data_IF_416922913208
#
_entry.id   IF_416922913208
#
_cell.length_a   1.000
_cell.length_b   1.000
_cell.length_c   1.000
_cell.angle_alpha   90.00
_cell.angle_beta   90.00
_cell.angle_gamma   90.00
#
_symmetry.space_group_name_H-M   'P 1'
#
loop_
_entity.id
_entity.type
_entity.pdbx_description
1 polymer ?
#
# COMPACT_ATOMS: atom_id res chain seq x y z
N UNK A 1 -7.83 33.15 12.52
CA UNK A 1 -6.52 32.40 11.82
C UNK A 1 -6.11 31.35 11.70
N UNK A 2 -6.29 30.90 10.87
CA UNK A 2 -6.10 29.04 10.99
C UNK A 2 -4.14 29.01 11.05
N UNK A 3 -4.14 28.38 11.96
CA UNK A 3 -2.66 28.35 12.22
C UNK A 3 -2.07 26.98 11.59
N UNK A 4 -3.11 25.65 11.38
CA UNK A 4 -2.36 25.25 10.60
C UNK A 4 -2.20 25.19 9.11
N UNK A 5 -2.49 26.22 8.51
CA UNK A 5 -2.29 26.16 7.09
C UNK A 5 -0.65 27.26 6.73
N UNK A 6 0.07 27.42 8.10
CA UNK A 6 1.09 28.25 7.91
C UNK A 6 2.39 27.11 7.99
N UNK A 7 2.01 26.09 9.11
CA UNK A 7 2.84 24.99 9.56
C UNK A 7 2.75 24.07 8.29
N UNK A 8 3.29 23.56 7.29
CA UNK A 8 2.84 22.68 6.52
C UNK A 8 2.33 21.23 6.99
N UNK A 9 1.24 20.96 6.77
CA UNK A 9 0.66 19.87 7.78
C UNK A 9 1.48 18.56 7.51
N UNK A 10 2.07 18.47 6.42
CA UNK A 10 3.14 17.32 5.85
C UNK A 10 4.20 17.05 6.66
N UNK A 11 4.60 17.90 7.26
CA UNK A 11 5.61 17.81 7.91
C UNK A 11 5.50 17.23 9.46
N UNK A 12 4.58 17.65 9.64
CA UNK A 12 4.25 17.30 10.97
C UNK A 12 3.85 16.14 11.14
N UNK A 13 2.85 15.28 10.49
CA UNK A 13 2.49 13.87 10.12
C UNK A 13 4.28 13.00 10.02
N UNK A 14 5.09 13.48 8.97
CA UNK A 14 6.07 12.75 8.96
C UNK A 14 6.97 12.69 10.32
N UNK A 15 7.14 13.85 10.86
CA UNK A 15 8.04 13.97 12.31
C UNK A 15 7.26 12.99 13.12
N UNK A 16 5.75 13.07 13.51
CA UNK A 16 4.82 12.32 14.73
C UNK A 16 5.31 10.72 14.00
N UNK A 17 4.89 10.26 13.35
CA UNK A 17 5.36 8.62 12.67
C UNK A 17 6.70 8.10 13.29
N UNK A 18 7.75 9.40 12.42
CA UNK A 18 8.94 9.35 12.29
C UNK A 18 9.84 9.05 13.80
N UNK A 19 9.22 9.99 14.79
CA UNK A 19 9.02 10.11 16.32
C UNK A 19 8.64 8.19 16.96
N UNK A 20 7.51 8.04 16.70
CA UNK A 20 6.98 6.56 16.92
C UNK A 20 7.95 5.71 16.85
N UNK A 21 8.28 5.38 15.29
CA UNK A 21 9.13 4.94 15.06
C UNK A 21 10.76 4.55 15.76
N UNK A 22 11.57 5.59 15.73
CA UNK A 22 12.42 6.30 16.76
C UNK A 22 12.25 5.57 17.97
N UNK A 23 10.98 5.80 18.89
CA UNK A 23 10.35 5.15 20.18
C UNK A 23 10.48 3.76 20.16
N UNK A 24 10.16 3.10 19.41
CA UNK A 24 9.88 1.34 18.59
C UNK A 24 8.24 1.84 19.41
N UNK A 25 7.40 2.33 19.44
CA UNK A 25 6.26 2.80 19.90
C UNK A 25 5.49 2.38 18.78
N UNK A 26 4.65 1.13 18.52
CA UNK A 26 3.57 1.09 17.49
C UNK A 26 2.38 1.19 18.13
N UNK A 27 2.30 1.00 19.34
CA UNK A 27 0.86 1.79 20.67
C UNK A 27 0.65 3.31 19.50
N UNK A 28 1.58 4.16 19.44
CA UNK A 28 1.83 5.47 19.19
C UNK A 28 1.22 5.62 18.15
N UNK A 29 2.31 4.78 17.23
CA UNK A 29 2.31 5.09 15.49
C UNK A 29 0.77 4.49 15.08
N UNK A 30 -0.06 3.62 15.57
CA UNK A 30 -1.24 3.30 15.79
C UNK A 30 -1.98 4.29 15.65
N UNK A 31 -2.34 4.94 16.79
CA UNK A 31 -2.97 6.12 17.05
C UNK A 31 -3.05 6.89 16.52
N UNK A 32 -1.84 7.34 15.99
CA UNK A 32 -1.34 8.54 14.80
C UNK A 32 -2.21 7.66 13.80
N UNK A 33 -1.94 6.57 13.43
CA UNK A 33 -2.38 6.17 11.90
C UNK A 33 -4.12 6.82 11.69
N UNK A 34 -4.45 6.37 12.91
CA UNK A 34 -5.85 6.26 13.21
C UNK A 34 -7.22 7.60 12.63
N UNK A 35 -5.86 9.29 14.01
CA UNK A 35 -6.68 9.99 13.93
C UNK A 35 -6.26 10.78 12.85
N UNK A 36 -5.12 10.12 11.50
CA UNK A 36 -5.08 10.74 10.21
C UNK A 36 -6.06 9.98 9.02
N UNK A 37 -6.59 9.29 9.59
CA UNK A 37 -7.88 8.67 8.25
C UNK A 37 -8.54 9.94 8.12
N UNK A 38 -8.82 9.95 6.30
CA UNK A 38 -9.82 10.05 5.46
C UNK A 38 -10.85 9.55 5.40
N UNK A 39 -12.47 9.35 5.71
CA UNK A 39 -13.51 8.46 5.38
C UNK A 39 -14.18 9.34 4.30
N UNK A 40 -13.49 8.30 3.55
CA UNK A 40 -14.29 8.71 1.53
C UNK A 40 -15.61 8.54 1.34
N UNK A 41 -15.90 6.94 1.85
CA UNK A 41 -17.21 6.36 1.65
C UNK A 41 -17.77 6.16 3.27
N UNK A 42 -18.67 6.33 3.50
CA UNK A 42 -19.37 5.77 4.71
C UNK A 42 -20.54 5.27 4.32
N UNK A 43 -20.27 4.39 5.19
CA UNK A 43 -21.64 3.52 5.14
C UNK A 43 -22.89 3.79 6.54
N UNK A 44 -23.92 3.89 6.83
CA UNK A 44 -24.69 3.52 7.94
C UNK A 44 -24.26 1.90 7.98
N UNK A 45 -23.32 1.46 9.08
CA UNK A 45 -23.55 0.55 9.44
C UNK A 45 -24.15 -0.66 9.76
N UNK A 46 -24.61 -1.18 8.20
CA UNK A 46 -24.74 -2.82 8.50
C UNK A 46 -24.34 -3.66 8.52
N UNK A 47 -24.74 -4.73 9.11
CA UNK A 47 -24.10 -6.32 9.44
C UNK A 47 -23.42 -6.58 8.19
N UNK A 48 -22.23 -6.67 7.72
CA UNK A 48 -22.27 -7.43 6.40
C UNK A 48 -20.81 -6.10 5.80
N UNK A 49 -20.87 -4.83 6.48
CA UNK A 49 -19.87 -3.84 5.57
C UNK A 49 -18.70 -4.26 5.58
N UNK A 50 -17.79 -4.75 4.81
CA UNK A 50 -16.21 -4.61 4.65
C UNK A 50 -15.89 -3.31 4.61
N UNK A 51 -14.45 -3.03 5.63
CA UNK A 51 -13.72 -1.56 5.86
C UNK A 51 -12.38 -1.60 4.88
N UNK A 52 -12.45 -0.89 3.84
CA UNK A 52 -11.19 -1.16 2.82
C UNK A 52 -10.22 0.26 3.93
N UNK A 53 -8.87 0.30 3.52
CA UNK A 53 -8.25 1.08 4.09
C UNK A 53 -7.00 1.01 2.79
N UNK A 54 -7.31 2.29 2.07
CA UNK A 54 -6.75 3.04 0.98
C UNK A 54 -5.14 3.52 1.18
N UNK A 55 -4.06 2.90 0.68
CA UNK A 55 -2.98 3.66 0.93
C UNK A 55 -2.81 4.86 -0.26
N UNK A 56 -3.32 5.58 -0.29
CA UNK A 56 -3.81 6.76 -1.05
C UNK A 56 -2.79 7.47 -1.76
N UNK A 57 -2.62 6.89 -3.46
CA UNK A 57 -1.36 7.77 -3.80
C UNK A 57 -2.04 8.48 -5.27
N UNK A 58 -1.72 10.02 -5.75
CA UNK A 58 -2.14 10.11 -7.00
C UNK A 58 -2.38 9.28 -7.69
N UNK A 59 -3.77 9.80 -8.52
CA UNK A 59 -4.14 8.71 -9.50
C UNK A 59 -5.07 7.48 -9.00
N UNK A 60 -4.37 6.75 -7.83
CA UNK A 60 -5.05 5.39 -7.41
C UNK A 60 -6.79 5.47 -6.59
N UNK A 61 -7.11 6.63 -5.84
CA UNK A 61 -7.95 7.22 -5.28
C UNK A 61 -9.15 6.69 -6.12
N UNK A 62 -8.56 7.37 -7.22
CA UNK A 62 -9.92 7.26 -9.03
C UNK A 62 -10.00 6.14 -9.03
N UNK A 63 -9.06 5.00 -9.36
CA UNK A 63 -9.14 3.48 -9.65
C UNK A 63 -10.10 2.59 -8.86
N UNK A 64 -9.55 2.82 -7.49
CA UNK A 64 -10.35 2.44 -6.08
C UNK A 64 -11.93 3.08 -5.82
N UNK A 65 -11.85 4.12 -6.16
CA UNK A 65 -13.68 4.81 -6.07
C UNK A 65 -14.36 4.18 -7.46
N UNK A 66 -13.52 4.15 -8.52
CA UNK A 66 -14.29 3.62 -9.76
C UNK A 66 -14.81 2.17 -9.56
N UNK A 67 -13.77 1.17 -8.88
CA UNK A 67 -13.87 0.09 -8.77
C UNK A 67 -15.20 -0.65 -7.09
N UNK A 68 -14.99 -0.03 -6.19
CA UNK A 68 -15.81 -0.53 -5.17
C UNK A 68 -16.38 1.50 -4.52
N UNK A 69 -16.40 2.53 -4.93
CA UNK A 69 -17.01 3.31 -4.22
C UNK A 69 -18.25 3.52 -4.20
N UNK A 70 -18.79 3.24 -5.15
CA UNK A 70 -20.79 3.09 -5.10
C UNK A 70 -21.19 1.55 -4.72
N UNK A 71 -19.92 0.91 -4.59
CA UNK A 71 -20.75 -0.49 -3.37
C UNK A 71 -21.20 -0.22 -2.64
N UNK A 72 -22.28 -0.28 -1.99
CA UNK A 72 -22.81 -0.68 -0.50
C UNK A 72 -21.74 -1.23 0.22
N UNK A 73 -21.52 -2.50 -0.09
CA UNK A 73 -20.90 -3.56 0.91
C UNK A 73 -19.80 -2.82 1.28
N UNK A 74 -19.11 -1.78 0.65
CA UNK A 74 -17.84 -0.89 1.37
C UNK A 74 -18.16 -0.25 1.81
N UNK A 75 -17.40 0.18 3.12
CA UNK A 75 -16.72 1.46 3.60
C UNK A 75 -15.53 1.78 3.48
N UNK A 76 -14.77 3.18 2.81
CA UNK A 76 -13.69 3.67 2.46
C UNK A 76 -13.01 4.20 3.25
N UNK A 77 -11.62 4.21 4.46
CA UNK A 77 -10.95 4.86 4.27
C UNK A 77 -9.52 5.27 4.02
N UNK A 78 -9.11 6.50 3.65
CA UNK A 78 -7.86 6.84 2.87
C UNK A 78 -6.71 7.31 3.95
N UNK A 79 -5.55 7.14 3.43
CA UNK A 79 -4.39 8.03 4.09
C UNK A 79 -4.05 8.63 2.88
N UNK A 80 -4.51 10.49 3.16
CA UNK A 80 -4.26 11.37 2.06
C UNK A 80 -2.76 11.44 1.55
N UNK A 81 -2.29 11.68 0.27
CA UNK A 81 -0.98 11.70 -0.46
C UNK A 81 -0.33 12.59 0.50
N UNK A 82 -0.93 13.57 1.55
CA UNK A 82 0.22 14.01 2.77
C UNK A 82 0.94 13.01 3.54
N UNK A 83 -0.44 12.36 4.33
CA UNK A 83 -0.27 11.67 4.97
C UNK A 83 0.28 10.49 4.21
N UNK A 84 -0.12 9.63 3.49
CA UNK A 84 0.85 8.36 2.37
C UNK A 84 2.72 8.80 2.74
N UNK A 85 2.58 9.47 3.79
CA UNK A 85 4.39 9.19 4.21
C UNK A 85 4.55 8.80 5.49
N UNK A 86 3.50 8.23 6.33
CA UNK A 86 3.44 7.81 7.15
C UNK A 86 4.07 6.38 7.22
N UNK A 87 4.26 5.22 6.18
CA UNK A 87 5.03 4.48 6.50
C UNK A 87 6.12 4.46 5.84
N UNK A 88 6.95 5.54 4.92
CA UNK A 88 7.95 6.23 4.84
C UNK A 88 8.56 7.05 6.30
N UNK A 89 8.23 7.21 6.93
CA UNK A 89 8.42 8.21 7.95
C UNK A 89 8.92 6.92 8.99
N UNK A 90 8.30 6.14 9.20
CA UNK A 90 8.29 4.89 10.00
C UNK A 90 9.57 3.89 9.61
N UNK A 91 9.45 3.50 8.29
CA UNK A 91 10.41 2.43 7.68
C UNK A 91 12.29 3.12 8.20
N UNK A 92 12.23 4.45 7.69
CA UNK A 92 13.64 4.80 7.29
C UNK A 92 14.25 5.07 9.16
N UNK A 93 13.41 4.66 9.77
CA UNK A 93 14.06 4.08 11.42
C UNK A 93 14.41 2.68 11.84
N UNK A 94 13.97 2.15 10.44
CA UNK A 94 14.02 0.26 10.54
C UNK A 94 15.35 0.37 9.58
N UNK A 95 15.04 0.13 8.31
CA UNK A 95 15.65 0.15 7.15
C UNK A 95 16.91 0.87 6.66
N UNK A 96 17.83 0.75 6.20
CA UNK A 96 19.11 1.25 5.50
C UNK A 96 18.44 2.67 4.60
N UNK A 97 19.15 3.29 4.95
CA UNK A 97 18.93 5.05 3.99
C UNK A 97 19.07 4.50 2.54
N UNK A 98 19.96 3.94 1.93
CA UNK A 98 20.16 3.08 0.44
C UNK A 98 18.39 2.88 0.48
N UNK A 99 17.74 1.95 0.75
CA UNK A 99 16.73 1.24 0.62
C UNK A 99 15.81 2.44 -0.12
N UNK A 100 15.59 2.40 -1.32
CA UNK A 100 14.03 2.64 -1.98
C UNK A 100 13.43 1.83 -2.71
N UNK A 101 12.31 2.26 -3.30
CA UNK A 101 11.52 1.55 -4.06
C UNK A 101 12.41 0.69 -5.27
N UNK A 102 13.34 1.49 -5.72
CA UNK A 102 14.33 0.97 -6.76
C UNK A 102 15.38 -0.28 -6.26
N UNK A 103 16.25 -0.64 -5.36
CA UNK A 103 16.80 -1.20 -5.04
C UNK A 103 16.47 -1.84 -3.36
N UNK A 104 15.07 -2.27 -3.82
CA UNK A 104 14.94 -3.04 -2.25
C UNK A 104 15.44 -4.19 -2.05
N UNK A 105 15.34 -5.12 -3.34
CA UNK A 105 15.89 -6.82 -3.16
C UNK A 105 17.70 -6.29 -3.10
N UNK A 106 18.40 -6.90 -1.33
CA UNK A 106 19.11 -7.10 -0.77
C UNK A 106 19.47 -8.05 -0.02
N UNK A 107 20.56 -9.18 -0.15
CA UNK A 107 20.83 -10.17 0.70
C UNK A 107 21.92 -9.87 1.69
N UNK A 108 22.32 -8.98 1.70
CA UNK A 108 23.20 -8.25 2.94
C UNK A 108 22.64 -8.75 4.50
N UNK A 109 23.23 -9.46 5.15
CA UNK A 109 22.87 -9.79 6.23
C UNK A 109 22.13 -8.62 7.44
N UNK A 110 22.38 -7.34 7.31
CA UNK A 110 22.69 -6.19 7.67
C UNK A 110 20.97 -5.89 7.17
N UNK A 111 20.91 -6.15 5.93
CA UNK A 111 19.39 -5.04 5.22
C UNK A 111 18.59 -6.54 5.49
N UNK A 112 18.56 -7.72 5.69
CA UNK A 112 17.53 -8.76 6.07
C UNK A 112 17.42 -8.69 7.88
N UNK A 113 18.09 -8.16 8.43
CA UNK A 113 17.94 -7.39 9.78
C UNK A 113 16.95 -6.67 10.08
N UNK A 114 17.25 -5.53 9.52
CA UNK A 114 16.42 -4.80 9.05
C UNK A 114 15.34 -4.89 9.01
N UNK A 115 15.12 -5.63 7.95
CA UNK A 115 13.71 -5.58 7.53
C UNK A 115 12.83 -7.00 8.29
N UNK A 116 13.62 -7.69 8.80
CA UNK A 116 12.93 -8.53 10.41
C UNK A 116 12.66 -7.67 11.36
N UNK A 117 13.66 -6.27 11.67
CA UNK A 117 13.21 -5.49 12.81
C UNK A 117 11.94 -4.75 12.62
N UNK A 118 12.03 -4.31 11.07
CA UNK A 118 10.29 -3.59 10.71
C UNK A 118 9.10 -4.48 10.78
N UNK A 119 9.32 -5.40 9.97
CA UNK A 119 8.32 -6.46 10.50
C UNK A 119 7.76 -6.71 11.80
N UNK A 120 8.60 -7.02 12.60
CA UNK A 120 8.37 -7.51 14.08
C UNK A 120 7.23 -5.79 15.15
N UNK A 121 7.89 -4.34 14.28
CA UNK A 121 7.19 -3.64 14.60
C UNK A 121 5.94 -3.26 14.05
N UNK A 122 6.12 -3.62 12.80
CA UNK A 122 4.36 -3.54 11.92
C UNK A 122 3.55 -4.92 12.54
N UNK A 123 4.47 -6.01 12.38
CA UNK A 123 2.59 -6.81 13.29
C UNK A 123 1.90 -6.21 14.64
N UNK A 124 3.37 -5.53 15.42
CA UNK A 124 2.86 -5.18 16.88
C UNK A 124 1.86 -4.08 16.57
N UNK A 125 1.94 -3.14 15.75
CA UNK A 125 1.65 -1.51 14.98
C UNK A 125 0.22 -1.91 14.41
N UNK A 126 0.02 -3.31 13.54
CA UNK A 126 -1.29 -3.70 12.62
C UNK A 126 -2.13 -4.02 13.49
N UNK A 127 -1.56 -4.90 14.86
CA UNK A 127 -2.49 -5.30 15.99
C UNK A 127 -3.41 -4.43 16.96
N UNK A 128 -2.44 -3.59 17.19
CA UNK A 128 -2.90 -2.34 17.81
C UNK A 128 -3.60 -1.52 17.01
N UNK A 129 -3.64 -0.91 15.82
CA UNK A 129 -4.34 -0.32 14.98
C UNK A 129 -5.65 -0.80 14.66
N UNK A 130 -5.69 -2.35 14.38
CA UNK A 130 -7.18 -3.22 14.10
C UNK A 130 -7.90 -3.36 15.70
N UNK A 131 -7.80 -3.19 16.52
CA UNK A 131 -8.17 -2.84 18.03
C UNK A 131 -8.92 -1.69 18.30
N UNK A 132 -8.29 -0.30 17.14
CA UNK A 132 -9.04 0.98 17.07
C UNK A 132 -10.23 1.09 15.96
N UNK A 133 -9.45 0.72 14.79
CA UNK A 133 -10.44 0.79 13.66
C UNK A 133 -10.96 -0.31 12.69
N UNK A 134 -10.55 -1.35 13.11
CA UNK A 134 -11.01 -2.52 12.23
C UNK A 134 -11.26 -2.26 11.17
N UNK A 135 -9.80 -2.55 9.99
CA UNK A 135 -9.73 -3.16 8.91
C UNK A 135 -9.93 -4.69 8.08
N UNK A 136 -10.71 -4.59 7.24
CA UNK A 136 -10.62 -5.74 6.40
C UNK A 136 -10.19 -6.40 5.56
N UNK A 137 -9.67 -5.17 4.64
CA UNK A 137 -8.95 -5.08 3.93
C UNK A 137 -8.06 -4.00 3.19
N UNK A 138 -6.65 -4.22 2.46
CA UNK A 138 -5.90 -2.52 2.30
C UNK A 138 -5.72 -2.78 0.95
N UNK A 139 -6.09 -1.74 0.61
CA UNK A 139 -5.55 -1.53 -1.23
C UNK A 139 -4.14 -0.82 -1.05
N UNK A 140 -3.51 -0.94 -2.46
CA UNK A 140 -2.19 -0.03 -2.29
C UNK A 140 -2.18 0.43 -4.08
N UNK A 141 -1.21 1.38 -4.73
CA UNK A 141 -1.26 1.64 -5.79
C UNK A 141 0.09 0.40 -6.51
N UNK A 142 0.56 0.17 -6.13
CA UNK A 142 1.87 -0.21 -6.04
C UNK A 142 2.47 -1.77 -5.38
N UNK A 143 3.09 -2.87 -6.11
CA UNK A 143 3.44 -3.75 -5.07
C UNK A 143 4.98 -3.16 -4.79
N UNK A 144 5.39 -2.40 -5.48
CA UNK A 144 6.77 -2.23 -5.27
C UNK A 144 7.20 -0.92 -3.73
N UNK A 145 6.82 -0.43 -3.47
CA UNK A 145 6.79 0.65 -2.60
C UNK A 145 7.85 0.23 -1.04
N UNK A 146 8.73 0.57 -1.54
CA UNK A 146 10.03 0.05 -0.03
C UNK A 146 9.30 -0.23 1.02
N UNK A 147 8.62 0.82 1.33
CA UNK A 147 7.63 1.26 2.79
C UNK A 147 7.16 0.43 2.88
N UNK A 148 5.89 -0.40 2.02
CA UNK A 148 4.74 -0.89 2.41
C UNK A 148 4.74 -2.73 1.92
N UNK A 149 5.93 -2.63 1.39
CA UNK A 149 6.66 -4.13 1.56
C UNK A 149 6.58 -5.21 2.87
N UNK A 150 7.04 -4.68 3.68
CA UNK A 150 7.23 -5.66 5.12
C UNK A 150 5.83 -5.50 5.70
N UNK A 151 4.71 -4.33 5.36
CA UNK A 151 3.67 -4.23 5.85
C UNK A 151 2.76 -5.30 4.93
N UNK A 152 3.09 -5.28 3.31
CA UNK A 152 2.22 -6.28 2.67
C UNK A 152 2.13 -7.52 3.16
N UNK A 153 3.54 -8.19 3.95
CA UNK A 153 3.89 -9.35 4.31
C UNK A 153 3.34 -9.82 5.71
N UNK A 154 3.33 -8.96 6.60
CA UNK A 154 2.46 -9.08 8.15
C UNK A 154 1.36 -8.96 7.47
N UNK A 155 0.67 -8.25 6.67
CA UNK A 155 -0.75 -8.64 6.58
C UNK A 155 -1.31 -9.36 6.11
N UNK A 156 -0.73 -10.02 4.90
CA UNK A 156 -1.03 -11.48 4.82
C UNK A 156 -1.09 -12.30 5.86
N UNK A 157 -0.07 -12.32 6.34
CA UNK A 157 0.31 -13.43 7.77
C UNK A 157 -0.64 -13.05 8.76
N UNK A 158 -1.07 -12.15 8.89
CA UNK A 158 -2.71 -11.60 9.97
C UNK A 158 -4.05 -11.30 9.52
N UNK A 159 -3.93 -12.31 8.17
CA UNK A 159 -5.05 -12.47 7.28
C UNK A 159 -6.01 -11.13 7.24
N UNK A 160 -4.93 -10.65 7.37
CA UNK A 160 -5.66 -9.06 6.33
C UNK A 160 -5.02 -9.21 5.01
N UNK A 161 -6.51 -9.08 4.00
CA UNK A 161 -6.38 -8.83 2.65
C UNK A 161 -5.09 -7.60 1.79
N UNK A 162 -3.94 -7.69 1.90
CA UNK A 162 -3.11 -6.42 1.51
C UNK A 162 -3.15 -6.91 -0.06
N UNK A 163 -4.14 -5.95 -1.09
CA UNK A 163 -4.16 -5.72 -2.20
C UNK A 163 -3.57 -5.14 -3.41
N UNK A 164 -2.81 -5.19 -4.31
CA UNK A 164 -2.10 -4.41 -5.05
C UNK A 164 -3.29 -3.68 -6.43
N UNK A 165 -3.81 -2.71 -6.51
CA UNK A 165 -4.46 -2.44 -7.56
C UNK A 165 -3.20 -1.57 -8.53
N UNK A 166 -2.75 -2.43 -8.99
CA UNK A 166 -1.64 -1.94 -9.84
C UNK A 166 -1.48 -0.86 -11.33
N UNK A 167 -1.05 0.32 -10.91
CA UNK A 167 -1.26 1.54 -12.08
C UNK A 167 -0.39 1.47 -13.58
N UNK A 168 0.86 1.15 -12.56
CA UNK A 168 2.01 0.82 -13.93
C UNK A 168 1.69 -0.04 -14.72
N UNK A 169 0.92 -0.23 -15.59
CA UNK A 169 0.41 -1.67 -16.79
C UNK A 169 1.08 -1.12 -18.05
N UNK A 170 1.24 -0.04 -18.72
CA UNK A 170 0.71 0.07 -20.07
C UNK A 170 2.93 -0.17 -20.74
N UNK A 171 2.95 -1.48 -20.80
CA UNK A 171 4.21 -1.85 -21.60
C UNK A 171 3.80 -2.05 -22.63
N UNK A 172 4.85 -1.14 -23.82
CA UNK A 172 4.97 -2.10 -25.25
C UNK A 172 5.67 -3.31 -25.18
N UNK A 173 5.50 -3.73 -26.26
CA UNK A 173 5.79 -5.49 -26.62
C UNK A 173 7.43 -5.53 -26.35
N UNK A 174 7.75 -4.38 -27.11
CA UNK A 174 9.27 -4.01 -27.14
C UNK A 174 10.49 -3.75 -25.29
N UNK A 175 9.51 -3.11 -24.72
CA UNK A 175 9.89 -3.21 -23.41
C UNK A 175 10.00 -4.55 -22.33
N UNK A 176 9.04 -5.42 -22.92
CA UNK A 176 8.29 -6.31 -21.93
C UNK A 176 10.10 -7.09 -21.61
N UNK A 177 10.99 -7.49 -21.91
CA UNK A 177 12.52 -8.40 -21.37
C UNK A 177 13.03 -7.08 -20.76
N UNK A 178 13.03 -5.85 -20.60
CA UNK A 178 14.10 -4.73 -19.77
C UNK A 178 12.80 -4.75 -18.30
N UNK A 179 11.76 -4.73 -18.58
CA UNK A 179 10.43 -4.90 -17.35
C UNK A 179 10.58 -5.75 -16.41
N UNK A 180 10.83 -6.80 -17.16
CA UNK A 180 11.09 -8.36 -16.38
C UNK A 180 12.40 -8.39 -15.78
N UNK A 181 13.31 -8.35 -16.12
CA UNK A 181 15.10 -7.78 -15.48
C UNK A 181 14.74 -7.04 -14.92
N UNK A 182 14.32 -5.46 -14.95
CA UNK A 182 13.94 -4.40 -13.47
C UNK A 182 12.83 -5.40 -12.21
N UNK A 183 12.08 -5.95 -12.68
CA UNK A 183 11.12 -6.57 -11.52
C UNK A 183 12.05 -7.45 -11.10
N UNK A 184 12.64 -8.41 -11.35
CA UNK A 184 13.26 -9.76 -11.00
C UNK A 184 14.38 -9.34 -9.90
N UNK A 185 15.28 -8.63 -10.72
CA UNK A 185 16.51 -7.90 -10.03
C UNK A 185 16.41 -6.98 -8.90
N UNK A 186 15.49 -5.86 -8.82
CA UNK A 186 15.36 -4.72 -8.10
C UNK A 186 14.10 -4.91 -7.30
N UNK A 187 13.25 -5.47 -7.68
CA UNK A 187 11.91 -5.35 -7.06
C UNK A 187 11.07 -6.78 -6.32
N UNK A 188 12.04 -7.60 -6.77
CA UNK A 188 11.53 -9.10 -5.88
C UNK A 188 10.37 -8.88 -5.40
N UNK A 189 9.86 -10.30 -4.81
CA UNK A 189 8.72 -10.96 -4.71
C UNK A 189 7.71 -9.96 -4.27
N UNK A 190 6.15 -10.08 -4.43
CA UNK A 190 5.46 -9.44 -3.42
C UNK A 190 4.78 -10.53 -2.56
N UNK A 191 4.61 -9.91 -1.26
CA UNK A 191 4.25 -10.52 -0.02
C UNK A 191 3.10 -10.73 0.22
N UNK A 192 2.08 -9.72 -0.15
CA UNK A 192 0.80 -9.71 -0.07
C UNK A 192 -0.12 -10.56 -1.23
N UNK A 193 -1.51 -10.17 -0.76
CA UNK A 193 -2.41 -11.22 -0.73
C UNK A 193 -3.15 -11.59 -2.47
N UNK A 194 -3.27 -10.24 -3.62
CA UNK A 194 -3.58 -10.05 -4.74
C UNK A 194 -2.82 -9.04 -5.32
N UNK A 195 -2.75 -9.04 -6.54
CA UNK A 195 -2.57 -8.14 -7.75
C UNK A 195 -3.61 -7.99 -8.93
N UNK A 196 -3.85 -6.84 -8.76
CA UNK A 196 -4.92 -6.68 -10.08
C UNK A 196 -4.36 -5.52 -10.74
N UNK A 197 -3.92 -6.14 -12.53
CA UNK A 197 -3.55 -5.48 -13.36
C UNK A 197 -4.43 -5.27 -14.41
N UNK A 198 -3.38 -4.65 -15.45
CA UNK A 198 -5.29 -4.23 -16.54
C UNK A 198 -5.10 -4.85 -17.62
N UNK A 199 -4.28 -5.36 -17.93
CA UNK A 199 -3.73 -6.47 -19.04
C UNK A 199 -2.75 -6.84 -18.83
N UNK A 200 -2.96 -8.25 -19.84
CA UNK A 200 -2.61 -9.63 -19.93
C UNK A 200 -0.86 -9.62 -20.05
N UNK A 201 -0.08 -8.60 -20.71
CA UNK A 201 1.05 -8.02 -21.27
C UNK A 201 2.06 -7.85 -19.71
N UNK A 202 1.25 -7.29 -18.45
CA UNK A 202 1.66 -6.98 -17.49
C UNK A 202 1.79 -7.91 -16.38
N UNK A 203 -0.06 -8.85 -16.56
CA UNK A 203 0.28 -10.16 -15.97
C UNK A 203 1.62 -11.48 -16.06
N UNK A 204 1.92 -11.45 -17.62
CA UNK A 204 2.85 -11.75 -17.77
C UNK A 204 4.22 -11.33 -17.40
N UNK A 205 4.83 -9.80 -17.52
CA UNK A 205 5.72 -9.41 -17.23
C UNK A 205 6.19 -10.03 -15.50
N UNK A 206 4.99 -9.31 -14.72
CA UNK A 206 5.07 -9.91 -13.14
C UNK A 206 5.23 -11.49 -12.85
N UNK A 207 4.62 -12.25 -13.54
CA UNK A 207 4.55 -14.06 -12.76
C UNK A 207 6.26 -14.46 -13.65
N UNK A 208 6.15 -14.04 -15.18
CA UNK A 208 7.46 -14.15 -15.54
C UNK A 208 8.84 -13.90 -14.85
N UNK A 209 8.96 -12.44 -14.07
CA UNK A 209 9.55 -12.06 -13.71
C UNK A 209 9.84 -12.78 -12.25
N UNK A 210 9.12 -13.46 -11.49
CA UNK A 210 8.66 -13.97 -10.31
C UNK A 210 8.38 -13.12 -8.64
N UNK A 211 7.47 -12.20 -9.71
CA UNK A 211 6.63 -10.96 -8.63
C UNK A 211 5.77 -12.00 -7.98
N UNK A 212 5.04 -12.73 -8.27
CA UNK A 212 3.66 -12.99 -8.02
C UNK A 212 3.07 -14.38 -9.00
N UNK A 213 2.63 -15.12 -8.55
CA UNK A 213 2.06 -16.30 -8.82
C UNK A 213 0.81 -16.20 -9.72
N UNK A 214 0.54 -17.33 -10.52
CA UNK A 214 -0.41 -16.65 -11.75
C UNK A 214 -2.00 -16.88 -11.08
N UNK A 215 -1.98 -17.54 -9.96
CA UNK A 215 -3.36 -17.53 -9.27
C UNK A 215 -3.66 -16.07 -8.24
N UNK A 216 -2.33 -15.39 -7.59
CA UNK A 216 -2.64 -14.10 -7.06
C UNK A 216 -2.29 -12.85 -7.71
N UNK A 217 -2.78 -12.82 -9.46
CA UNK A 217 -2.62 -12.02 -10.15
C UNK A 217 -3.80 -12.33 -10.70
N UNK A 218 -4.60 -10.88 -11.55
CA UNK A 218 -5.88 -10.89 -11.61
C UNK A 218 -6.13 -9.74 -13.23
N UNK A 219 -6.22 -10.12 -13.96
CA UNK A 219 -6.60 -9.15 -15.02
C UNK A 219 -8.15 -8.64 -14.94
N UNK A 220 -7.97 -7.05 -14.53
CA UNK A 220 -9.51 -6.52 -14.11
C UNK A 220 -9.44 -5.26 -15.26
N UNK A 221 -9.03 -5.01 -15.98
CA UNK A 221 -8.80 -3.68 -17.45
C UNK A 221 -8.36 -2.36 -16.29
N UNK A 222 -9.10 -1.12 -16.30
CA UNK A 222 -8.49 0.07 -15.68
C UNK A 222 -9.80 0.65 -15.45
N UNK A 223 -10.23 0.73 -14.29
CA UNK A 223 -11.21 0.65 -13.62
C UNK A 223 -11.72 2.22 -13.79
N UNK A 224 -11.07 3.45 -14.34
CA UNK A 224 -11.28 4.77 -13.88
C UNK A 224 -11.40 4.39 -15.53
N UNK A 225 -11.62 3.82 -16.34
CA UNK A 225 -12.02 4.24 -18.09
C UNK A 225 -13.55 3.55 -17.98
N UNK A 226 -13.56 2.77 -16.85
CA UNK A 226 -15.05 2.14 -17.02
C UNK A 226 -16.06 3.05 -17.36
N UNK A 227 -16.30 4.32 -16.94
CA UNK A 227 -17.45 5.26 -17.52
C UNK A 227 -16.99 5.66 -18.44
N UNK A 228 -16.46 5.61 -19.26
CA UNK A 228 -15.72 5.88 -20.65
C UNK A 228 -16.79 4.92 -21.38
N UNK A 229 -16.23 3.56 -20.96
CA UNK A 229 -17.21 2.33 -21.86
C UNK A 229 -18.61 2.14 -21.78
N UNK A 230 -18.69 2.72 -20.42
CA UNK A 230 -20.42 3.06 -19.71
C UNK A 230 -21.08 4.03 -20.64
N UNK A 231 -20.44 4.90 -21.37
CA UNK A 231 -21.13 6.06 -21.70
C UNK A 231 -21.85 7.34 -20.30
N UNK A 232 -21.02 7.54 -19.63
CA UNK A 232 -21.28 7.98 -18.27
C UNK A 232 -20.59 8.79 -17.80
#
# INVERSE_FOLDING_TARGET
MNIMKYFGGSNFWWHAFRMAGKLNNPKMAARLLALSLEHLVKRKGTEGTCRVLLLSKAGFREDALSSIGNDDRFEISSLDVVRNKAFKAIATNFLPPEIDDCNYQSDEPGYIEAKNRYRDFLRSFWSQFQKIVGIDAVLTANFSYYAERELSGVLDEMETPFIVLHKENLKSPGRVEFYKKLYRERRGPFLGRKIFVYNEIEKAVQIDAGIVTPERVIVTGMPRLDRIHEGR
#
